data_IF_913281098392
#
_entry.id   IF_913281098392
#
_cell.length_a   1.000
_cell.length_b   1.000
_cell.length_c   1.000
_cell.angle_alpha   90.00
_cell.angle_beta   90.00
_cell.angle_gamma   90.00
#
_symmetry.space_group_name_H-M   'P 1'
#
loop_
_entity.id
_entity.type
_entity.pdbx_description
1 polymer ?
#
# COMPACT_ATOMS: atom_id res chain seq x y z
N UNK A 1 2.95 -9.62 -12.81
CA UNK A 1 3.30 -8.49 -12.61
C UNK A 1 3.43 -7.84 -10.78
N UNK A 2 4.48 -8.55 -9.55
CA UNK A 2 4.02 -8.04 -8.83
C UNK A 2 3.19 -6.63 -8.27
N UNK A 3 2.05 -7.05 -7.41
CA UNK A 3 1.59 -5.80 -7.02
C UNK A 3 1.05 -5.75 -5.49
N UNK A 4 1.64 -4.26 -5.48
CA UNK A 4 1.82 -3.99 -3.84
C UNK A 4 0.50 -2.79 -3.63
N UNK A 5 0.16 -2.92 -2.64
CA UNK A 5 -0.72 -2.03 -1.88
C UNK A 5 -0.50 -1.26 -0.57
N UNK A 6 -0.75 -0.27 -0.38
CA UNK A 6 -0.43 0.18 0.93
C UNK A 6 -1.86 0.87 1.34
N UNK A 7 -2.06 0.52 2.79
CA UNK A 7 -3.22 1.11 2.87
C UNK A 7 -3.34 1.12 4.92
N UNK A 8 -4.33 2.57 5.07
CA UNK A 8 -4.55 2.64 7.02
C UNK A 8 -5.25 1.76 7.10
N UNK A 9 -4.89 1.19 8.48
CA UNK A 9 -6.25 0.60 8.97
C UNK A 9 -6.90 2.25 9.55
N UNK A 10 -7.02 2.81 9.53
CA UNK A 10 -7.44 4.22 10.26
C UNK A 10 -8.40 5.04 9.27
N UNK A 11 -8.03 4.24 7.72
CA UNK A 11 -8.80 4.95 6.62
C UNK A 11 -10.33 4.70 7.17
N UNK A 12 -11.48 5.91 7.20
CA UNK A 12 -12.87 6.09 7.24
C UNK A 12 -13.34 5.85 6.33
N UNK A 13 -12.86 5.93 4.62
CA UNK A 13 -13.68 5.90 3.32
C UNK A 13 -13.47 4.19 3.02
N UNK A 14 -12.52 4.10 3.04
CA UNK A 14 -12.02 2.43 2.51
C UNK A 14 -11.59 1.74 3.81
N UNK A 15 -12.37 0.15 4.10
CA UNK A 15 -12.10 -0.50 5.61
C UNK A 15 -10.81 -1.20 4.41
N UNK A 16 -10.08 -1.56 5.93
CA UNK A 16 -8.69 -2.23 5.46
C UNK A 16 -9.18 -3.58 5.07
N UNK A 17 -10.31 -4.41 5.71
CA UNK A 17 -10.42 -5.57 5.33
C UNK A 17 -11.09 -5.76 3.43
N UNK A 18 -11.17 -4.57 3.11
CA UNK A 18 -11.67 -4.36 1.29
C UNK A 18 -10.20 -4.11 1.10
N UNK A 19 -8.86 -3.59 1.45
CA UNK A 19 -7.68 -3.90 0.71
C UNK A 19 -6.58 -4.93 0.84
N UNK A 20 -6.94 -5.68 2.12
CA UNK A 20 -6.65 -7.36 1.53
C UNK A 20 -7.33 -7.66 1.38
N UNK A 21 -8.36 -7.79 0.87
CA UNK A 21 -9.21 -8.34 -0.12
C UNK A 21 -8.70 -8.28 -1.27
N UNK A 22 -8.33 -6.88 -1.72
CA UNK A 22 -8.31 -6.72 -3.27
C UNK A 22 -6.65 -7.39 -3.12
N UNK A 23 -5.71 -7.55 -2.44
CA UNK A 23 -5.01 -7.87 -2.57
C UNK A 23 -4.99 -9.19 -2.15
N UNK A 24 -5.26 -10.26 -2.12
CA UNK A 24 -5.86 -11.48 -2.35
C UNK A 24 -6.37 -11.88 -3.37
N UNK A 25 -6.49 -10.51 -4.71
CA UNK A 25 -7.07 -11.36 -5.75
C UNK A 25 -6.11 -11.60 -6.71
N UNK A 26 -4.60 -10.96 -6.45
CA UNK A 26 -3.48 -10.46 -6.56
C UNK A 26 -2.51 -12.18 -6.87
N UNK A 27 -1.97 -12.86 -7.31
CA UNK A 27 -1.21 -14.06 -6.99
C UNK A 27 0.16 -13.68 -6.78
N UNK A 28 0.28 -12.63 -6.61
CA UNK A 28 1.67 -11.85 -6.00
C UNK A 28 0.78 -10.35 -5.61
N UNK A 29 0.51 -10.49 -4.60
CA UNK A 29 -0.30 -9.16 -4.40
C UNK A 29 -0.05 -9.14 -2.94
N UNK A 30 1.09 -8.24 -2.61
CA UNK A 30 1.29 -7.46 -0.68
C UNK A 30 0.37 -6.74 -0.48
N UNK A 31 0.22 -6.29 0.27
CA UNK A 31 -0.04 -5.20 1.39
C UNK A 31 0.55 -4.74 2.89
N UNK A 32 0.62 -4.03 2.42
CA UNK A 32 1.75 -3.09 3.72
C UNK A 32 1.07 -1.93 4.02
N UNK A 33 0.62 -2.14 5.91
CA UNK A 33 -0.07 -1.24 6.32
C UNK A 33 0.84 -0.38 6.61
N UNK A 34 -0.01 0.77 6.84
CA UNK A 34 0.32 3.08 6.96
C UNK A 34 0.48 2.74 8.02
N UNK A 35 1.10 3.15 9.27
CA UNK A 35 1.08 3.63 10.43
C UNK A 35 0.93 5.21 10.37
N UNK A 36 -0.15 5.71 9.86
CA UNK A 36 -0.34 6.83 9.68
C UNK A 36 -0.10 7.63 8.24
N UNK A 37 -0.51 8.59 7.89
CA UNK A 37 -1.91 9.06 7.70
C UNK A 37 -3.03 7.91 7.51
N UNK A 38 -4.58 8.53 8.07
CA UNK A 38 -5.78 7.86 7.08
C UNK A 38 -5.68 8.06 5.94
N UNK A 39 -6.51 8.42 5.38
CA UNK A 39 -6.89 8.23 3.52
C UNK A 39 -5.07 8.60 2.71
N UNK A 40 -4.54 9.74 3.17
CA UNK A 40 -4.28 10.08 2.46
C UNK A 40 -2.48 9.50 2.97
N UNK A 41 -1.55 8.95 2.13
CA UNK A 41 -0.16 8.51 2.33
C UNK A 41 0.59 9.09 3.16
N UNK A 42 1.50 8.77 4.02
CA UNK A 42 2.04 9.27 4.76
C UNK A 42 3.89 10.02 3.51
N UNK A 43 4.16 10.61 4.25
CA UNK A 43 5.81 11.11 3.89
C UNK A 43 6.63 9.96 4.00
N UNK A 44 6.31 9.13 4.58
CA UNK A 44 7.22 8.09 4.73
C UNK A 44 6.90 6.94 3.78
N UNK A 45 5.46 6.77 3.50
CA UNK A 45 4.87 5.76 2.32
C UNK A 45 5.40 6.15 1.04
N UNK A 46 5.08 7.45 0.80
CA UNK A 46 5.43 8.02 -0.10
C UNK A 46 7.30 8.17 -0.87
N UNK A 47 7.55 7.96 0.52
CA UNK A 47 9.20 8.32 -0.24
C UNK A 47 9.72 6.41 -0.11
N UNK A 48 8.90 5.32 0.69
CA UNK A 48 9.83 3.84 0.33
C UNK A 48 9.32 3.62 -0.91
N UNK A 49 8.07 4.12 -1.56
CA UNK A 49 7.74 3.73 -2.64
C UNK A 49 8.41 4.50 -3.79
N UNK A 50 8.76 5.79 -3.47
CA UNK A 50 9.69 6.38 -4.78
C UNK A 50 11.36 5.83 -4.86
N UNK A 51 11.35 5.40 -3.76
CA UNK A 51 12.56 4.45 -3.69
C UNK A 51 12.54 3.09 -4.52
N UNK A 52 11.92 2.09 -4.23
CA UNK A 52 10.95 1.41 -5.20
C UNK A 52 10.89 1.29 -6.24
N UNK A 53 10.28 2.37 -6.36
CA UNK A 53 10.09 2.65 -8.05
C UNK A 53 11.66 3.07 -8.66
N UNK A 54 12.26 3.39 -8.20
CA UNK A 54 13.99 3.64 -8.73
C UNK A 54 14.68 2.40 -8.62
N UNK A 55 14.32 1.48 -7.63
CA UNK A 55 14.87 0.53 -7.85
C UNK A 55 14.47 -0.52 -8.80
N UNK A 56 13.00 -0.60 -8.98
CA UNK A 56 12.89 -1.32 -10.47
C UNK A 56 13.07 -0.89 -11.57
N UNK A 57 13.52 0.46 -11.95
CA UNK A 57 13.92 0.85 -12.99
C UNK A 57 15.55 1.12 -13.39
N UNK A 58 15.80 0.62 -12.55
CA UNK A 58 17.78 0.34 -12.38
C UNK A 58 17.74 -0.97 -13.42
#
# INVERSE_FOLDING_TARGET
QPVRLWHAPADEEVPFAAAEATAALFASGRLTEQRAPDHIPSEETVRELFEELRAAGA
#
